data_IF_168340459024
#
_entry.id   IF_168340459024
#
_cell.length_a   1.000
_cell.length_b   1.000
_cell.length_c   1.000
_cell.angle_alpha   90.00
_cell.angle_beta   90.00
_cell.angle_gamma   90.00
#
_symmetry.space_group_name_H-M   'P 1'
#
loop_
_entity.id
_entity.type
_entity.pdbx_description
1 polymer ?
#
# COMPACT_ATOMS: atom_id res chain seq x y z
N UNK A 1 18.97 -7.44 1.75
CA UNK A 1 19.92 -6.43 1.95
C UNK A 1 19.43 -4.97 2.24
N UNK A 2 19.48 -5.28 3.84
CA UNK A 2 19.16 -3.99 4.30
C UNK A 2 19.46 -2.65 4.25
N UNK A 3 20.28 -2.45 3.58
CA UNK A 3 20.66 -1.47 3.58
C UNK A 3 20.27 -0.91 2.26
N UNK A 4 20.30 -1.75 1.10
CA UNK A 4 19.36 -1.29 -0.25
C UNK A 4 18.15 -1.39 -0.34
N UNK A 5 17.65 -1.65 0.62
CA UNK A 5 15.70 -1.64 0.96
C UNK A 5 15.46 -1.02 1.61
N UNK A 6 13.94 -0.83 1.86
CA UNK A 6 13.61 -0.70 2.91
C UNK A 6 11.83 -0.94 2.64
N UNK A 7 11.09 -0.88 3.51
CA UNK A 7 9.61 -1.46 4.02
C UNK A 7 8.98 -0.03 4.12
N UNK A 8 7.89 -0.14 3.88
CA UNK A 8 6.62 1.06 3.56
C UNK A 8 5.82 0.70 4.27
N UNK A 9 4.50 1.52 4.82
CA UNK A 9 3.19 1.00 4.64
C UNK A 9 2.98 2.16 4.21
N UNK A 10 2.05 2.58 3.17
CA UNK A 10 1.44 3.78 2.80
C UNK A 10 -0.67 3.00 2.84
N UNK A 11 -0.73 4.69 3.58
CA UNK A 11 -2.20 4.81 3.96
C UNK A 11 -3.08 5.75 3.24
N UNK A 12 -3.70 5.55 1.87
CA UNK A 12 -4.49 6.78 1.64
C UNK A 12 -5.32 7.47 2.30
N UNK A 13 -5.68 8.69 2.66
CA UNK A 13 -6.57 9.24 3.58
C UNK A 13 -8.11 9.33 2.42
N UNK A 14 -8.46 8.65 2.92
CA UNK A 14 -10.04 8.81 2.39
C UNK A 14 -10.29 9.94 2.75
N UNK A 15 -11.37 10.67 1.46
CA UNK A 15 -11.86 11.73 1.56
C UNK A 15 -13.44 12.19 1.52
N UNK A 16 -14.81 12.66 2.08
CA UNK A 16 -15.63 12.72 2.06
C UNK A 16 -16.47 11.66 1.54
N UNK A 17 -17.27 10.99 0.39
CA UNK A 17 -17.93 9.96 -0.14
C UNK A 17 -16.78 9.12 -0.43
N UNK A 18 -15.69 9.21 -0.63
CA UNK A 18 -14.36 8.12 -0.92
C UNK A 18 -14.69 7.06 -0.01
N UNK A 19 -14.21 5.40 -0.64
CA UNK A 19 -14.54 4.75 0.38
C UNK A 19 -15.83 4.20 0.18
N UNK A 20 -16.92 4.77 0.22
CA UNK A 20 -18.60 4.23 0.32
C UNK A 20 -18.74 2.96 -0.70
N UNK A 21 -18.08 2.86 -1.90
CA UNK A 21 -18.56 1.98 -2.67
C UNK A 21 -17.08 1.31 -3.41
N UNK A 22 -17.30 -0.14 -3.27
CA UNK A 22 -16.08 -0.83 -3.41
C UNK A 22 -15.39 -0.59 -5.04
N UNK A 23 -16.34 -0.27 -6.33
CA UNK A 23 -15.89 -0.01 -7.35
C UNK A 23 -15.10 1.14 -7.68
N UNK A 24 -15.65 2.37 -6.59
CA UNK A 24 -15.36 3.47 -6.58
C UNK A 24 -13.78 3.59 -5.99
N UNK A 25 -13.58 2.79 -5.27
CA UNK A 25 -12.60 3.06 -4.25
C UNK A 25 -11.20 2.00 -5.11
N UNK A 26 -11.85 1.40 -5.83
CA UNK A 26 -10.74 0.02 -6.52
C UNK A 26 -10.31 1.12 -7.98
N UNK A 27 -11.46 2.05 -8.32
CA UNK A 27 -10.88 2.97 -9.26
C UNK A 27 -9.88 3.83 -9.01
N UNK A 28 -9.91 4.26 -7.41
CA UNK A 28 -9.26 5.19 -7.12
C UNK A 28 -7.45 4.51 -6.48
N UNK A 29 -7.57 3.59 -6.74
CA UNK A 29 -6.38 2.31 -6.14
C UNK A 29 -5.70 2.14 -7.69
N UNK A 30 -6.30 1.52 -8.27
CA UNK A 30 -5.90 1.68 -9.71
C UNK A 30 -5.18 2.91 -10.66
N UNK A 31 -6.05 3.90 -10.54
CA UNK A 31 -5.77 5.15 -10.47
C UNK A 31 -3.74 5.76 -10.33
N UNK A 32 -3.68 4.49 -8.36
CA UNK A 32 -2.66 5.40 -8.52
C UNK A 32 -1.45 4.35 -8.53
N UNK A 33 -1.90 2.72 -9.03
CA UNK A 33 -0.88 1.69 -9.26
C UNK A 33 -0.22 2.35 -11.07
N UNK A 34 -1.22 2.64 -11.68
CA UNK A 34 -1.12 3.06 -13.39
C UNK A 34 0.17 3.69 -12.91
N UNK A 35 -0.07 4.77 -12.22
CA UNK A 35 0.92 6.34 -12.51
C UNK A 35 2.35 5.49 -11.58
N UNK A 36 2.14 4.64 -10.50
CA UNK A 36 3.32 4.41 -9.82
C UNK A 36 3.71 2.97 -10.94
N UNK A 37 3.27 2.61 -11.79
CA UNK A 37 3.81 1.72 -12.96
C UNK A 37 5.52 2.17 -13.13
N UNK A 38 6.01 3.04 -13.63
CA UNK A 38 7.37 3.26 -13.66
C UNK A 38 8.72 2.88 -12.52
N UNK A 39 7.88 3.04 -11.65
CA UNK A 39 8.83 2.55 -10.20
C UNK A 39 8.40 1.09 -10.18
N UNK A 40 8.37 0.00 -10.85
CA UNK A 40 7.85 -1.03 -10.79
C UNK A 40 10.02 -1.86 -10.46
N UNK A 41 11.11 -1.50 -11.14
CA UNK A 41 12.08 -1.27 -10.85
C UNK A 41 12.51 -0.95 -10.32
N UNK A 42 12.49 -0.29 -9.44
CA UNK A 42 13.08 0.07 -7.58
C UNK A 42 12.08 -0.31 -6.61
N UNK A 43 10.77 -1.03 -7.02
CA UNK A 43 9.71 -1.25 -5.96
C UNK A 43 8.86 -2.04 -6.37
N UNK A 44 8.44 -2.99 -5.23
CA UNK A 44 7.46 -4.30 -5.28
C UNK A 44 6.73 -3.81 -4.31
N UNK A 45 5.48 -4.19 -4.22
CA UNK A 45 4.42 -3.81 -3.18
C UNK A 45 3.47 -4.68 -3.41
N UNK A 46 2.37 -4.61 -2.43
CA UNK A 46 1.00 -5.14 -2.23
C UNK A 46 -0.05 -4.10 -1.88
N UNK A 47 -0.79 -3.55 -2.49
CA UNK A 47 -1.45 -2.39 -2.32
C UNK A 47 -2.95 -3.10 -2.97
N UNK A 48 -3.96 -3.27 -1.93
CA UNK A 48 -5.36 -3.25 -1.55
C UNK A 48 -6.10 -2.30 -0.73
N UNK A 49 -7.78 -2.61 -0.85
CA UNK A 49 -8.66 -2.09 -0.80
C UNK A 49 -9.55 -3.08 0.60
N UNK A 50 -9.58 -2.79 1.81
CA UNK A 50 -9.85 -3.43 3.29
C UNK A 50 -10.85 -2.40 3.36
N UNK A 51 -11.68 -3.05 4.33
CA UNK A 51 -13.11 -3.22 5.16
C UNK A 51 -14.48 -3.83 4.22
N UNK A 52 -15.55 -2.82 4.89
CA UNK A 52 -16.58 -3.08 4.10
C UNK A 52 -17.43 -1.78 3.83
N UNK A 53 -17.95 -1.83 2.86
CA UNK A 53 -19.27 -0.75 2.07
C UNK A 53 -19.81 -0.58 3.40
N UNK A 54 -19.81 0.51 3.70
CA UNK A 54 -19.53 2.39 3.21
C UNK A 54 -18.24 2.56 3.91
N UNK A 55 -17.38 1.65 4.50
CA UNK A 55 -15.91 2.34 5.42
C UNK A 55 -14.60 1.50 4.83
N UNK A 56 -14.33 1.86 3.09
CA UNK A 56 -13.34 0.89 2.70
C UNK A 56 -11.73 1.80 3.11
N UNK A 57 -10.73 1.49 3.06
CA UNK A 57 -9.77 2.32 3.10
C UNK A 57 -8.73 1.57 2.06
N UNK A 58 -8.08 2.13 1.77
CA UNK A 58 -6.77 2.31 0.59
C UNK A 58 -5.66 2.46 1.38
N UNK A 59 -4.79 1.14 1.52
CA UNK A 59 -3.78 0.66 2.34
C UNK A 59 -2.74 -0.52 1.14
N UNK A 60 -1.32 -0.28 1.82
CA UNK A 60 -0.16 -1.19 1.12
C UNK A 60 0.89 -1.34 1.71
N UNK A 61 1.76 -2.24 1.47
CA UNK A 61 3.24 -2.35 1.88
C UNK A 61 3.74 -2.57 0.88
N UNK A 62 5.06 -1.15 0.61
CA UNK A 62 5.86 -1.63 -0.28
C UNK A 62 7.34 -1.66 0.05
N UNK A 63 8.21 -2.38 -0.45
CA UNK A 63 9.49 -2.68 -0.59
C UNK A 63 9.85 -1.67 -1.92
N UNK A 64 10.66 -0.72 -1.32
CA UNK A 64 11.22 0.09 -1.97
C UNK A 64 13.04 0.28 -1.94
N UNK A 65 13.85 0.58 -3.08
CA UNK A 65 15.46 0.53 -3.09
C UNK A 65 15.27 1.84 -2.28
N UNK A 66 16.66 1.87 -1.74
CA UNK A 66 17.02 2.69 -0.86
C UNK A 66 16.72 2.65 0.88
N UNK A 67 17.04 3.63 1.40
CA UNK A 67 16.25 3.74 2.58
C UNK A 67 15.08 5.19 2.62
N UNK A 68 14.95 5.95 1.84
CA UNK A 68 14.03 6.68 1.29
C UNK A 68 13.10 6.75 0.54
N UNK A 69 11.79 7.21 0.32
CA UNK A 69 10.86 6.78 -0.60
C UNK A 69 11.15 7.83 -1.75
N UNK A 70 11.31 6.91 -3.58
CA UNK A 70 12.01 7.68 -4.44
C UNK A 70 10.95 8.62 -4.51
N UNK A 71 11.90 9.62 -5.44
CA UNK A 71 11.26 10.61 -5.76
C UNK A 71 10.08 10.08 -6.69
N UNK A 72 10.51 9.60 -7.88
CA UNK A 72 9.30 9.18 -8.55
C UNK A 72 7.73 8.70 -8.03
N UNK A 73 8.07 8.21 -6.72
CA UNK A 73 6.60 8.14 -6.02
C UNK A 73 6.20 9.34 -5.34
N UNK A 74 7.13 10.01 -5.10
CA UNK A 74 6.31 11.44 -3.90
C UNK A 74 6.48 12.40 -4.84
N UNK A 75 7.14 13.08 -6.31
CA UNK A 75 7.17 14.29 -6.84
C UNK A 75 6.23 13.37 -7.86
N UNK A 76 6.04 12.98 -8.75
CA UNK A 76 5.46 12.34 -9.96
C UNK A 76 4.12 11.87 -9.52
N UNK A 77 3.65 11.75 -8.51
CA UNK A 77 2.15 11.29 -8.17
C UNK A 77 1.58 12.09 -7.22
N UNK A 78 0.52 13.02 -7.80
CA UNK A 78 -0.27 13.92 -7.34
C UNK A 78 -1.24 13.51 -5.53
N UNK A 79 -2.01 12.03 -5.68
CA UNK A 79 -2.30 11.45 -4.75
C UNK A 79 -1.35 11.32 -3.75
N UNK A 80 -0.09 11.39 -3.91
CA UNK A 80 0.91 10.65 -2.76
C UNK A 80 0.85 11.58 -1.54
N UNK A 81 0.31 12.92 -1.85
CA UNK A 81 0.27 14.28 -0.86
C UNK A 81 -0.56 13.50 0.19
N UNK A 82 -1.62 12.64 -0.12
CA UNK A 82 -2.85 11.80 0.93
C UNK A 82 -2.16 11.10 0.90
N UNK A 83 -1.31 10.20 1.01
CA UNK A 83 -0.46 9.25 1.30
C UNK A 83 -0.04 9.22 2.69
N UNK A 84 -0.47 9.40 3.93
CA UNK A 84 -0.17 8.67 4.79
C UNK A 84 1.55 7.55 4.85
N UNK A 85 2.66 7.97 4.73
CA UNK A 85 3.62 7.01 4.68
C UNK A 85 4.55 6.37 6.32
N UNK A 86 4.52 4.84 6.66
CA UNK A 86 5.45 4.77 7.60
C UNK A 86 6.33 4.24 7.44
N UNK A 87 7.65 3.93 7.53
CA UNK A 87 8.50 3.38 7.26
C UNK A 87 8.47 2.14 8.48
N UNK A 88 8.98 0.75 8.11
CA UNK A 88 8.42 -0.48 8.71
C UNK A 88 9.81 -0.89 8.68
N UNK A 89 9.90 -1.40 9.97
CA UNK A 89 11.10 -2.02 10.96
C UNK A 89 11.08 -3.65 11.34
N UNK A 90 10.77 -4.75 10.17
CA UNK A 90 10.35 -5.75 10.58
C UNK A 90 11.57 -6.70 10.78
N UNK A 91 13.29 -6.27 11.04
CA UNK A 91 13.85 -6.94 11.95
C UNK A 91 13.51 -6.93 13.35
N UNK A 92 13.37 -5.50 13.87
CA UNK A 92 13.72 -5.25 14.95
C UNK A 92 11.97 -5.23 15.65
N UNK A 93 10.93 -4.69 15.08
CA UNK A 93 9.68 -4.86 15.38
C UNK A 93 8.77 -6.01 14.60
N UNK A 94 7.97 -7.14 16.01
CA UNK A 94 7.43 -8.32 15.46
C UNK A 94 6.24 -7.85 15.11
N UNK A 95 6.12 -6.51 14.90
CA UNK A 95 4.02 -6.00 14.48
C UNK A 95 4.53 -5.90 12.89
N UNK A 96 5.35 -5.06 12.99
CA UNK A 96 5.88 -4.63 11.56
C UNK A 96 6.44 -6.33 10.27
N UNK A 97 6.80 -7.02 10.90
CA UNK A 97 7.26 -8.39 10.35
C UNK A 97 6.26 -9.30 10.07
N UNK A 98 5.29 -9.24 11.05
CA UNK A 98 3.73 -9.76 10.80
C UNK A 98 2.97 -8.76 9.97
N UNK A 99 2.85 -7.29 9.75
CA UNK A 99 2.17 -6.92 8.91
C UNK A 99 2.70 -7.04 7.44
N UNK A 100 3.93 -6.73 7.25
CA UNK A 100 4.78 -7.82 6.15
C UNK A 100 4.60 -8.77 5.62
N UNK A 101 4.46 -9.91 6.40
CA UNK A 101 3.95 -10.98 6.27
C UNK A 101 2.46 -11.15 5.29
N UNK A 102 1.85 -10.14 6.16
CA UNK A 102 0.58 -10.83 6.15
C UNK A 102 0.16 -9.95 4.79
N UNK A 103 0.37 -9.00 4.39
CA UNK A 103 0.43 -8.21 2.75
C UNK A 103 0.89 -9.28 2.09
N UNK A 104 2.08 -9.62 1.91
CA UNK A 104 2.93 -10.23 0.82
C UNK A 104 2.47 -12.04 0.74
N UNK A 105 2.06 -12.64 1.89
CA UNK A 105 1.42 -13.79 1.93
C UNK A 105 -0.25 -13.68 2.08
N UNK A 106 -0.74 -12.98 1.92
CA UNK A 106 -2.43 -13.19 2.40
C UNK A 106 -3.00 -12.99 0.87
N UNK A 107 -4.27 -13.07 0.73
CA UNK A 107 -4.98 -12.59 -0.53
C UNK A 107 -6.43 -12.14 -0.49
N UNK A 108 -7.07 -11.95 -1.51
CA UNK A 108 -8.25 -11.46 -1.01
C UNK A 108 -9.72 -12.59 -0.94
N UNK A 109 -10.25 -11.78 0.05
CA UNK A 109 -11.53 -12.34 0.39
C UNK A 109 -11.11 -12.67 2.22
N UNK A 110 -9.64 -12.64 2.77
CA UNK A 110 -8.70 -12.98 3.93
C UNK A 110 -9.00 -11.58 5.07
N UNK A 111 -8.45 -11.93 6.48
CA UNK A 111 -8.26 -10.80 6.95
C UNK A 111 -6.47 -10.36 6.90
N UNK A 112 -6.42 -9.14 6.60
CA UNK A 112 -4.69 -8.63 6.54
C UNK A 112 -4.96 -7.40 7.56
N UNK A 113 -3.83 -7.70 8.13
CA UNK A 113 -3.72 -6.52 9.36
C UNK A 113 -5.10 -6.43 10.30
N UNK A 114 -6.06 -6.97 10.38
CA UNK A 114 -7.40 -7.43 11.13
C UNK A 114 -8.23 -7.12 10.52
N UNK A 115 -8.09 -6.46 8.98
CA UNK A 115 -9.18 -6.39 8.05
C UNK A 115 -9.39 -6.78 7.16
N UNK A 116 -10.79 -6.53 6.51
CA UNK A 116 -10.93 -8.39 5.68
C UNK A 116 -10.71 -7.26 4.41
N UNK A 117 -9.95 -8.27 3.42
CA UNK A 117 -9.38 -7.29 2.08
C UNK A 117 -10.43 -7.69 1.01
N UNK A 118 -10.60 -6.61 0.29
CA UNK A 118 -12.13 -7.22 -0.47
C UNK A 118 -11.00 -6.86 -2.07
N UNK A 119 -9.81 -6.26 -2.15
CA UNK A 119 -9.18 -6.19 -2.95
C UNK A 119 -7.80 -6.17 -3.23
N UNK A 120 -6.91 -6.69 -4.03
CA UNK A 120 -5.73 -7.16 -3.32
C UNK A 120 -4.31 -7.31 -4.29
N UNK A 121 -3.77 -6.33 -5.07
CA UNK A 121 -2.84 -6.03 -6.48
C UNK A 121 -1.15 -6.16 -6.05
N UNK A 122 -0.71 -6.42 -6.65
CA UNK A 122 0.99 -6.67 -6.86
C UNK A 122 0.91 -5.54 -7.76
N UNK A 123 2.16 -4.78 -7.15
CA UNK A 123 3.05 -3.97 -7.74
C UNK A 123 4.28 -4.37 -7.77
N UNK A 124 4.55 -4.32 -9.60
CA UNK A 124 5.66 -5.09 -9.93
C UNK A 124 6.36 -4.71 -11.27
#
# INVERSE_FOLDING_TARGET
DWEGWSFWHFHYEIYEDEGAKLHVTNNLMNGFLNRAEHTSKYAFARQGVFGEEPNLEIMGVWLLRGQEIPDGLKKEHPQFEYYRHRKLDPRNNKEDDKLVREYFGGKEGEKIAGMHCQTLKWHK
#
